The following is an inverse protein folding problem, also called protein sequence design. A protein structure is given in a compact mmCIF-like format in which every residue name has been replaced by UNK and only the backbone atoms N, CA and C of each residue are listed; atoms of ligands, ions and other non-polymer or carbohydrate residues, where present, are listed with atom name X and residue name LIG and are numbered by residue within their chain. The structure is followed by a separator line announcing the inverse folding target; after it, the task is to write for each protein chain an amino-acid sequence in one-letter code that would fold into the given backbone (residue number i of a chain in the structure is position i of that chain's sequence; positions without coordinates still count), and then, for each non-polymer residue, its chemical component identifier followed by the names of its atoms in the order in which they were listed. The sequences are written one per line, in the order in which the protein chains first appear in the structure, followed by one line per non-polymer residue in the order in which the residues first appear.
data_IF_503649035731
#
_entry.id   IF_503649035731
#
_cell.length_a   1.000
_cell.length_b   1.000
_cell.length_c   1.000
_cell.angle_alpha   90.00
_cell.angle_beta   90.00
_cell.angle_gamma   90.00
#
_symmetry.space_group_name_H-M   'P 1'
#
loop_
_entity.id
_entity.type
_entity.pdbx_description
1 polymer ?
#
# COMPACT_ATOMS: atom_id res chain seq x y z
N UNK A 1 -34.85 16.36 -20.51
CA UNK A 1 -33.34 15.77 -21.05
C UNK A 1 -33.21 14.85 -21.47
N UNK A 2 -33.37 14.46 -23.11
CA UNK A 2 -33.68 13.29 -23.68
C UNK A 2 -32.62 12.35 -23.02
N UNK A 3 -33.01 11.09 -22.75
CA UNK A 3 -32.25 9.59 -23.06
C UNK A 3 -31.18 9.12 -24.34
N UNK A 4 -29.80 9.67 -24.27
CA UNK A 4 -29.40 8.84 -24.94
C UNK A 4 -29.24 7.07 -24.67
N UNK A 5 -30.10 6.37 -25.52
CA UNK A 5 -29.35 5.15 -25.74
C UNK A 5 -28.34 4.49 -26.10
N UNK A 6 -27.39 4.14 -25.71
CA UNK A 6 -25.91 3.31 -26.12
C UNK A 6 -25.90 2.92 -27.61
N UNK A 7 -25.26 3.39 -28.98
CA UNK A 7 -25.39 2.59 -30.20
C UNK A 7 -24.44 1.59 -29.84
N UNK A 8 -25.35 0.43 -30.56
CA UNK A 8 -25.07 -1.03 -30.81
C UNK A 8 -23.32 -0.80 -31.19
N UNK A 9 -22.20 -1.70 -31.25
CA UNK A 9 -20.93 -1.32 -31.64
C UNK A 9 -21.18 -3.20 -32.27
N UNK A 10 -20.75 -2.80 -33.95
CA UNK A 10 -20.96 -4.24 -34.55
C UNK A 10 -19.74 -4.31 -34.50
N UNK A 11 -19.57 -6.03 -34.31
CA UNK A 11 -18.19 -6.57 -34.08
C UNK A 11 -17.47 -7.15 -36.15
N UNK A 12 -16.63 -5.94 -36.31
CA UNK A 12 -16.16 -6.54 -37.84
C UNK A 12 -15.09 -7.49 -37.09
N UNK A 13 -15.09 -8.21 -38.53
CA UNK A 13 -14.36 -9.76 -38.37
C UNK A 13 -12.93 -9.58 -39.12
N UNK A 14 -11.98 -10.13 -38.09
CA UNK A 14 -10.75 -9.62 -38.03
C UNK A 14 -10.27 -10.82 -39.29
N UNK A 15 -9.48 -10.38 -40.42
CA UNK A 15 -8.92 -11.20 -41.30
C UNK A 15 -7.84 -11.99 -40.95
N UNK A 16 -7.57 -12.95 -41.27
CA UNK A 16 -6.58 -13.79 -40.95
C UNK A 16 -4.71 -13.13 -41.05
N UNK A 17 -4.22 -12.87 -40.46
CA UNK A 17 -3.06 -12.50 -40.30
C UNK A 17 -2.22 -13.21 -41.25
N UNK A 18 -1.27 -12.44 -42.21
CA UNK A 18 -0.42 -13.12 -43.31
C UNK A 18 1.14 -13.45 -42.23
N UNK A 19 1.63 -14.39 -42.53
CA UNK A 19 2.81 -15.17 -42.27
C UNK A 19 3.96 -14.29 -41.64
N UNK A 20 4.42 -14.27 -40.70
CA UNK A 20 6.29 -13.21 -40.74
C UNK A 20 6.21 -12.52 -39.66
N UNK A 21 6.06 -12.60 -38.00
CA UNK A 21 6.74 -12.11 -36.97
C UNK A 21 6.46 -13.50 -35.87
N UNK A 22 7.40 -12.74 -35.23
CA UNK A 22 8.04 -14.22 -33.82
C UNK A 22 6.73 -14.02 -33.32
N UNK A 23 6.83 -15.51 -32.70
CA UNK A 23 5.84 -16.18 -31.44
C UNK A 23 6.76 -15.63 -30.47
N UNK A 24 5.64 -15.10 -29.39
CA UNK A 24 5.78 -15.00 -28.54
C UNK A 24 4.96 -13.62 -27.46
N UNK A 25 4.11 -12.92 -27.86
CA UNK A 25 3.29 -11.96 -26.89
C UNK A 25 1.86 -12.51 -26.80
N UNK A 26 1.72 -12.94 -25.27
CA UNK A 26 0.69 -13.04 -24.93
C UNK A 26 -0.15 -12.31 -25.48
N UNK A 27 -1.62 -12.20 -25.96
CA UNK A 27 -2.20 -11.63 -26.31
C UNK A 27 -3.37 -11.07 -25.24
N UNK A 28 -3.21 -10.27 -24.26
CA UNK A 28 -4.03 -10.31 -23.15
C UNK A 28 -5.21 -9.25 -23.54
N UNK A 29 -6.47 -9.63 -23.33
CA UNK A 29 -7.91 -8.58 -23.62
C UNK A 29 -8.69 -8.79 -22.45
N UNK A 30 -8.69 -7.47 -21.38
CA UNK A 30 -9.45 -7.21 -20.78
C UNK A 30 -11.15 -7.13 -20.64
N UNK A 31 -11.72 -7.79 -20.38
CA UNK A 31 -13.08 -7.18 -20.62
C UNK A 31 -13.55 -7.13 -19.14
N UNK A 32 -15.05 -6.27 -19.07
CA UNK A 32 -15.28 -5.76 -18.33
C UNK A 32 -17.12 -6.23 -18.90
N UNK A 33 -17.97 -6.57 -17.91
CA UNK A 33 -19.54 -6.72 -18.21
C UNK A 33 -19.83 -7.19 -17.14
N UNK A 34 -21.56 -6.13 -17.29
CA UNK A 34 -22.19 -6.44 -16.09
C UNK A 34 -23.13 -7.39 -16.50
N UNK A 35 -23.76 -8.62 -15.05
CA UNK A 35 -24.56 -9.54 -15.37
C UNK A 35 -25.58 -9.16 -13.90
N UNK A 36 -26.94 -9.97 -14.05
CA UNK A 36 -28.06 -9.88 -13.06
C UNK A 36 -28.06 -11.58 -12.85
N UNK A 37 -27.16 -12.02 -12.07
CA UNK A 37 -26.81 -13.34 -11.39
C UNK A 37 -28.36 -13.36 -9.93
N UNK A 38 -28.63 -14.43 -10.19
CA UNK A 38 -29.88 -14.29 -8.94
C UNK A 38 -29.14 -15.02 -7.65
N UNK A 39 -29.22 -14.09 -6.62
CA UNK A 39 -28.60 -14.47 -5.34
C UNK A 39 -28.61 -13.29 -4.48
N UNK A 40 -28.16 -13.53 -3.01
CA UNK A 40 -28.27 -12.70 -2.19
C UNK A 40 -27.78 -11.42 -2.09
N UNK A 41 -26.36 -11.14 -2.91
CA UNK A 41 -25.86 -9.97 -3.09
C UNK A 41 -26.52 -9.00 -4.18
N UNK A 42 -27.19 -9.67 -5.18
CA UNK A 42 -28.29 -9.33 -6.06
C UNK A 42 -29.26 -8.03 -5.01
N UNK A 43 -29.89 -9.01 -4.42
CA UNK A 43 -30.98 -8.70 -3.97
C UNK A 43 -31.16 -7.84 -3.25
N UNK A 44 -29.82 -7.51 -2.07
CA UNK A 44 -29.83 -6.82 -1.33
C UNK A 44 -29.57 -5.41 -1.79
N UNK A 45 -28.67 -5.32 -2.52
CA UNK A 45 -28.25 -4.21 -3.54
C UNK A 45 -29.09 -3.64 -4.60
N UNK A 46 -30.12 -4.77 -4.87
CA UNK A 46 -31.12 -4.27 -5.30
C UNK A 46 -32.33 -3.38 -4.45
N UNK A 47 -32.49 -4.08 -3.01
CA UNK A 47 -33.58 -3.31 -1.45
C UNK A 47 -32.73 -1.86 -1.71
N UNK A 48 -31.06 -1.91 -1.84
CA UNK A 48 -30.54 -0.84 -1.56
C UNK A 48 -30.08 0.01 -2.44
N UNK A 49 -30.39 0.71 -3.43
CA UNK A 49 -29.82 1.47 -4.32
C UNK A 49 -28.30 1.87 -4.19
N UNK A 50 -28.57 2.61 -2.95
CA UNK A 50 -26.97 3.17 -2.54
C UNK A 50 -26.31 2.76 -1.95
N UNK A 51 -26.22 1.14 -2.01
CA UNK A 51 -25.31 0.36 -1.33
C UNK A 51 -24.55 0.05 -2.71
N UNK A 52 -23.42 0.10 -3.07
CA UNK A 52 -22.40 -1.35 -3.76
C UNK A 52 -21.29 -2.20 -2.63
N UNK A 53 -21.25 -3.41 -3.07
CA UNK A 53 -20.21 -4.25 -2.79
C UNK A 53 -19.57 -4.75 -3.81
N UNK A 54 -17.91 -4.33 -2.91
CA UNK A 54 -16.86 -5.24 -3.21
C UNK A 54 -16.62 -6.01 -2.81
N UNK A 55 -16.81 -7.53 -3.79
CA UNK A 55 -16.74 -8.94 -3.08
C UNK A 55 -15.25 -9.57 -4.08
N UNK A 56 -14.61 -9.80 -3.36
CA UNK A 56 -12.99 -10.82 -3.53
C UNK A 56 -13.10 -12.21 -3.34
N UNK A 57 -13.10 -12.75 -4.45
CA UNK A 57 -13.28 -14.20 -4.21
C UNK A 57 -11.98 -14.55 -3.65
N UNK A 58 -12.06 -15.58 -2.74
CA UNK A 58 -10.21 -16.57 -1.94
C UNK A 58 -10.57 -17.57 -1.86
N UNK A 59 -10.55 -18.55 -3.00
CA UNK A 59 -10.71 -20.03 -2.73
C UNK A 59 -12.53 -20.00 -2.55
N UNK A 60 -12.68 -21.05 -1.09
CA UNK A 60 -13.14 -21.62 -0.65
C UNK A 60 -13.73 -20.24 0.48
N UNK A 61 -13.80 -18.99 0.53
CA UNK A 61 -13.75 -17.78 1.00
C UNK A 61 -14.09 -16.90 0.18
N UNK A 62 -15.09 -15.91 0.97
CA UNK A 62 -15.44 -14.84 0.70
C UNK A 62 -15.22 -13.34 0.87
N UNK A 63 -14.39 -12.44 0.36
CA UNK A 63 -13.95 -11.37 1.08
C UNK A 63 -15.59 -9.85 0.46
N UNK A 64 -16.04 -9.57 1.28
CA UNK A 64 -17.46 -8.90 1.36
C UNK A 64 -16.64 -7.03 1.72
N UNK A 65 -16.61 -6.36 0.78
CA UNK A 65 -16.91 -4.72 1.71
C UNK A 65 -17.70 -3.97 0.87
N UNK A 66 -18.77 -3.29 2.04
CA UNK A 66 -19.79 -2.70 1.52
C UNK A 66 -20.20 -1.33 2.04
N UNK A 67 -20.36 -0.59 0.70
CA UNK A 67 -19.91 1.17 0.91
C UNK A 67 -21.00 1.74 0.55
N UNK A 68 -21.25 2.60 0.93
CA UNK A 68 -22.32 3.23 0.83
C UNK A 68 -23.41 3.45 1.93
N UNK A 69 -24.91 2.97 1.59
CA UNK A 69 -25.89 2.54 2.48
C UNK A 69 -25.84 1.59 3.49
N UNK A 70 -24.81 1.26 3.93
CA UNK A 70 -24.44 -0.17 5.00
C UNK A 70 -24.73 0.03 5.82
N UNK A 71 -26.01 0.67 6.43
CA UNK A 71 -26.55 0.55 7.78
C UNK A 71 -27.43 -0.91 7.96
N UNK A 72 -26.94 -1.34 8.84
CA UNK A 72 -27.62 -2.50 9.62
C UNK A 72 -27.16 -3.58 8.54
N UNK A 73 -26.67 -3.65 8.05
CA UNK A 73 -26.10 -5.00 6.84
C UNK A 73 -25.74 -5.96 7.70
N UNK A 74 -25.29 -5.92 9.01
CA UNK A 74 -24.43 -7.54 10.10
C UNK A 74 -26.00 -8.09 10.15
N UNK A 75 -27.32 -7.62 10.17
CA UNK A 75 -28.72 -8.05 10.60
C UNK A 75 -29.21 -8.79 8.85
N UNK A 76 -28.56 -8.35 8.17
CA UNK A 76 -29.26 -8.55 6.78
C UNK A 76 -29.83 -9.88 6.33
N UNK A 77 -31.09 -10.58 5.93
CA UNK A 77 -31.09 -11.66 5.77
C UNK A 77 -30.00 -12.56 4.81
N UNK A 78 -30.08 -11.81 3.71
CA UNK A 78 -29.09 -12.41 2.56
C UNK A 78 -27.89 -12.35 2.80
N UNK A 79 -27.36 -12.06 4.32
CA UNK A 79 -26.24 -12.33 4.50
C UNK A 79 -25.89 -13.91 5.79
N UNK A 80 -27.05 -13.69 6.44
CA UNK A 80 -27.01 -14.62 7.58
C UNK A 80 -27.90 -15.70 7.15
N UNK A 81 -28.74 -15.70 6.39
CA UNK A 81 -29.66 -16.80 5.67
C UNK A 81 -28.60 -17.67 4.14
N UNK A 82 -27.43 -17.02 4.32
CA UNK A 82 -27.17 -17.44 3.27
C UNK A 82 -25.83 -18.99 3.78
N UNK A 83 -25.93 -20.01 2.84
CA UNK A 83 -25.41 -21.40 2.69
C UNK A 83 -23.64 -20.79 3.26
N UNK A 84 -22.96 -19.61 3.63
CA UNK A 84 -21.77 -19.12 3.55
C UNK A 84 -22.02 -18.68 5.35
N UNK A 85 -20.77 -19.32 6.22
CA UNK A 85 -20.52 -18.98 7.44
C UNK A 85 -20.03 -17.82 7.28
N UNK A 86 -20.31 -17.08 8.13
CA UNK A 86 -19.59 -16.01 8.75
C UNK A 86 -18.89 -16.02 9.70
N UNK A 87 -17.30 -15.93 9.25
CA UNK A 87 -15.58 -16.19 10.09
C UNK A 87 -15.17 -14.88 10.18
N UNK A 88 -15.40 -13.89 9.91
CA UNK A 88 -15.54 -12.31 10.27
C UNK A 88 -16.34 -10.54 10.08
N UNK A 89 -16.55 -10.49 10.83
CA UNK A 89 -17.31 -8.79 10.52
C UNK A 89 -16.70 -7.82 11.00
N UNK A 90 -16.32 -6.73 10.21
CA UNK A 90 -16.10 -5.36 11.17
C UNK A 90 -16.65 -4.23 10.29
N UNK A 91 -16.84 -3.12 10.95
CA UNK A 91 -17.43 -1.91 10.54
C UNK A 91 -16.12 -0.76 11.31
N UNK A 92 -16.05 0.00 9.90
CA UNK A 92 -14.96 1.11 10.30
C UNK A 92 -15.90 2.09 9.61
N UNK A 93 -16.42 3.19 10.43
CA UNK A 93 -17.11 4.07 9.78
C UNK A 93 -18.38 3.90 9.29
N UNK A 94 -18.11 4.21 7.81
CA UNK A 94 -19.61 3.95 6.66
C UNK A 94 -19.12 2.72 6.40
N UNK A 95 -18.08 2.28 6.28
CA UNK A 95 -17.63 0.67 5.86
C UNK A 95 -17.90 -0.70 6.68
N UNK A 96 -18.46 -1.71 6.15
CA UNK A 96 -19.10 -3.04 6.61
C UNK A 96 -17.82 -3.73 5.74
N UNK A 97 -17.27 -4.91 5.98
CA UNK A 97 -16.63 -5.56 6.00
C UNK A 97 -16.84 -7.10 6.40
N UNK A 98 -17.17 -8.21 5.71
CA UNK A 98 -17.16 -9.61 5.92
C UNK A 98 -16.60 -10.23 5.06
N UNK A 99 -15.97 -11.59 5.74
CA UNK A 99 -15.70 -12.26 5.48
C UNK A 99 -16.49 -13.65 5.90
N UNK A 100 -17.01 -14.51 4.50
CA UNK A 100 -17.41 -15.82 4.57
C UNK A 100 -16.72 -17.00 4.43
N UNK A 101 -16.82 -18.50 4.65
CA UNK A 101 -16.55 -19.25 4.27
C UNK A 101 -18.02 -19.82 3.76
N UNK A 102 -17.58 -21.09 2.61
CA UNK A 102 -18.99 -22.11 2.15
C UNK A 102 -19.62 -21.30 1.31
N UNK A 103 -20.74 -22.01 1.02
CA UNK A 103 -21.73 -21.58 -0.53
C UNK A 103 -21.51 -22.58 -1.40
N UNK A 104 -22.38 -22.33 -2.61
CA UNK A 104 -22.50 -23.61 -3.82
C UNK A 104 -22.34 -22.37 -4.56
N UNK A 105 -22.06 -22.72 -6.33
CA UNK A 105 -20.96 -23.16 -7.18
C UNK A 105 -20.85 -21.81 -7.85
N UNK A 106 -21.01 -20.37 -7.35
CA UNK A 106 -20.28 -19.25 -7.59
C UNK A 106 -18.64 -19.42 -8.05
N UNK A 107 -18.27 -20.30 -7.02
CA UNK A 107 -17.13 -20.52 -7.27
C UNK A 107 -16.60 -21.73 -8.30
N UNK A 108 -17.36 -22.81 -8.54
CA UNK A 108 -17.10 -23.44 -9.75
C UNK A 108 -17.27 -22.83 -10.99
N UNK A 109 -18.11 -21.97 -11.30
CA UNK A 109 -17.91 -20.48 -12.26
C UNK A 109 -17.14 -19.90 -12.39
N UNK A 110 -16.19 -19.24 -11.74
CA UNK A 110 -14.80 -18.76 -11.51
C UNK A 110 -13.71 -19.50 -11.62
N UNK A 111 -13.42 -20.40 -10.72
CA UNK A 111 -12.71 -22.01 -11.11
C UNK A 111 -12.90 -22.09 -12.90
N UNK A 112 -13.96 -22.26 -12.98
CA UNK A 112 -13.77 -23.28 -14.71
C UNK A 112 -13.84 -21.90 -15.58
N UNK A 113 -13.73 -20.69 -15.55
CA UNK A 113 -13.32 -19.73 -16.28
C UNK A 113 -11.72 -20.17 -16.42
N UNK A 114 -10.80 -20.53 -15.31
CA UNK A 114 -9.97 -20.33 -15.48
C UNK A 114 -9.05 -21.92 -16.31
N UNK A 115 -10.11 -22.38 -16.52
CA UNK A 115 -9.65 -23.68 -17.51
C UNK A 115 -9.61 -23.20 -18.71
N UNK A 116 -9.98 -22.16 -19.34
CA UNK A 116 -10.38 -21.66 -20.65
C UNK A 116 -9.44 -20.10 -20.83
N UNK A 117 -8.95 -19.82 -20.03
CA UNK A 117 -7.90 -19.11 -20.41
C UNK A 117 -8.64 -17.69 -19.49
N UNK A 118 -9.47 -17.66 -18.84
CA UNK A 118 -10.24 -16.57 -18.42
C UNK A 118 -10.05 -16.24 -16.68
N UNK A 119 -9.79 -14.87 -16.37
CA UNK A 119 -8.75 -14.90 -15.45
C UNK A 119 -9.70 -13.64 -14.67
N UNK A 120 -10.98 -14.13 -13.44
CA UNK A 120 -11.68 -13.29 -12.59
C UNK A 120 -10.84 -11.87 -12.02
N UNK A 121 -10.96 -10.71 -12.47
CA UNK A 121 -10.21 -9.67 -11.66
C UNK A 121 -11.11 -9.47 -10.96
N UNK A 122 -10.80 -9.17 -9.71
CA UNK A 122 -11.57 -8.49 -8.08
C UNK A 122 -10.92 -7.20 -7.82
N UNK A 123 -12.07 -6.46 -7.68
CA UNK A 123 -13.43 -7.08 -7.04
C UNK A 123 -14.54 -7.64 -8.20
N UNK A 124 -15.60 -7.94 -7.58
CA UNK A 124 -16.42 -8.18 -8.24
C UNK A 124 -17.12 -6.86 -7.91
N UNK A 125 -17.65 -5.81 -8.61
CA UNK A 125 -18.65 -5.23 -8.10
C UNK A 125 -20.24 -5.45 -7.96
N UNK A 126 -20.99 -5.33 -7.23
CA UNK A 126 -22.02 -5.18 -6.73
C UNK A 126 -22.79 -4.20 -6.83
N UNK A 127 -23.98 -3.62 -7.56
CA UNK A 127 -24.30 -2.33 -7.44
C UNK A 127 -25.86 -2.44 -8.44
N UNK A 128 -27.03 -2.12 -7.39
CA UNK A 128 -28.21 -1.87 -7.99
C UNK A 128 -28.87 -3.33 -8.75
N UNK A 129 -28.38 -4.29 -8.22
CA UNK A 129 -28.92 -6.24 -8.54
C UNK A 129 -28.17 -5.95 -9.78
N UNK A 130 -27.06 -5.54 -10.34
CA UNK A 130 -25.79 -5.66 -11.32
C UNK A 130 -24.75 -6.21 -10.78
N UNK A 131 -23.89 -7.01 -11.00
CA UNK A 131 -22.58 -7.45 -11.12
C UNK A 131 -22.01 -7.03 -12.00
N UNK A 132 -20.79 -6.13 -11.68
CA UNK A 132 -19.77 -5.94 -12.71
C UNK A 132 -18.29 -6.61 -12.46
N UNK A 133 -18.36 -7.51 -13.72
CA UNK A 133 -17.20 -8.88 -13.60
C UNK A 133 -16.05 -8.06 -14.62
N UNK A 134 -14.93 -7.94 -14.25
CA UNK A 134 -13.96 -7.92 -14.72
C UNK A 134 -12.64 -9.00 -14.99
N UNK A 135 -12.93 -9.35 -16.53
CA UNK A 135 -12.05 -10.88 -16.97
C UNK A 135 -10.97 -9.94 -17.56
N UNK A 136 -9.58 -10.91 -17.47
CA UNK A 136 -8.05 -11.21 -18.14
C UNK A 136 -8.50 -12.07 -18.97
N UNK A 137 -8.56 -12.17 -20.21
CA UNK A 137 -8.69 -13.14 -21.48
C UNK A 137 -7.31 -13.40 -22.17
N UNK A 138 -6.70 -14.50 -21.90
CA UNK A 138 -5.30 -14.87 -22.89
C UNK A 138 -6.00 -16.08 -23.70
N UNK A 139 -4.36 -15.96 -24.60
CA UNK A 139 -4.48 -16.60 -25.70
C UNK A 139 -6.08 -16.83 -26.48
N UNK A 140 -6.14 -15.40 -27.19
CA UNK A 140 -7.15 -15.65 -28.11
C UNK A 140 -8.87 -16.13 -27.78
N UNK A 141 -8.78 -16.06 -26.43
CA UNK A 141 -10.52 -16.56 -25.78
C UNK A 141 -11.01 -15.39 -26.17
N UNK A 142 -12.41 -16.12 -26.95
CA UNK A 142 -13.38 -15.58 -27.27
C UNK A 142 -14.16 -14.37 -26.33
N UNK A 143 -14.72 -13.34 -26.09
CA UNK A 143 -15.13 -13.18 -25.10
C UNK A 143 -16.94 -13.64 -25.03
N UNK A 144 -17.10 -13.12 -26.10
CA UNK A 144 -18.60 -13.58 -26.47
C UNK A 144 -19.12 -14.94 -25.84
N UNK A 145 -18.20 -15.96 -25.94
CA UNK A 145 -18.34 -17.52 -25.55
C UNK A 145 -18.18 -17.53 -23.91
N UNK A 146 -17.09 -16.47 -23.21
CA UNK A 146 -17.28 -16.45 -21.72
C UNK A 146 -18.27 -15.69 -21.27
N UNK A 147 -19.20 -14.61 -21.99
CA UNK A 147 -20.22 -13.63 -22.14
C UNK A 147 -21.58 -15.14 -21.58
N UNK A 148 -21.73 -15.71 -22.74
CA UNK A 148 -22.81 -16.38 -22.77
C UNK A 148 -23.37 -17.59 -21.22
N UNK A 149 -22.01 -17.67 -20.92
CA UNK A 149 -22.03 -18.57 -19.36
C UNK A 149 -23.11 -17.30 -18.37
N UNK A 150 -23.24 -16.14 -18.09
CA UNK A 150 -23.47 -15.19 -17.32
C UNK A 150 -25.21 -14.91 -17.35
N UNK A 151 -25.57 -14.70 -16.91
CA UNK A 151 -27.27 -14.30 -17.22
C UNK A 151 -27.47 -13.05 -16.84
N UNK A 152 -28.09 -12.62 -18.44
CA UNK A 152 -28.18 -11.25 -18.92
C UNK A 152 -26.98 -10.44 -19.53
N UNK A 153 -26.10 -11.16 -19.34
CA UNK A 153 -24.52 -10.87 -19.70
C UNK A 153 -24.80 -9.29 -20.43
N UNK A 154 -24.05 -8.52 -20.28
CA UNK A 154 -24.01 -7.23 -21.10
C UNK A 154 -22.68 -6.68 -21.17
N UNK A 155 -21.70 -6.71 -22.30
CA UNK A 155 -20.37 -5.94 -22.09
C UNK A 155 -20.59 -4.31 -22.06
N UNK A 156 -19.51 -4.09 -20.94
CA UNK A 156 -19.57 -3.06 -20.57
C UNK A 156 -18.38 -2.03 -21.13
N UNK A 157 -17.11 -3.00 -20.88
CA UNK A 157 -16.10 -2.45 -21.73
C UNK A 157 -14.65 -3.30 -22.25
N UNK A 158 -14.32 -3.51 -23.72
CA UNK A 158 -13.29 -4.35 -23.64
C UNK A 158 -12.00 -3.62 -23.95
N UNK A 159 -10.77 -4.31 -23.35
CA UNK A 159 -9.40 -3.06 -23.69
C UNK A 159 -8.30 -4.19 -24.10
N UNK A 160 -8.00 -3.86 -25.44
CA UNK A 160 -6.25 -4.75 -25.64
C UNK A 160 -5.40 -4.07 -24.68
N UNK A 161 -4.75 -4.33 -23.38
CA UNK A 161 -3.85 -3.46 -22.86
C UNK A 161 -2.50 -3.44 -24.18
N UNK A 162 -2.15 -2.24 -24.31
CA UNK A 162 -1.19 -2.28 -25.32
C UNK A 162 -0.21 -2.39 -24.50
N UNK A 163 0.95 -2.89 -24.89
CA UNK A 163 2.25 -2.86 -23.91
C UNK A 163 2.36 -3.20 -22.66
N UNK A 164 3.53 -3.74 -21.74
CA UNK A 164 3.73 -4.41 -20.50
C UNK A 164 2.93 -3.72 -19.10
N UNK A 165 3.19 -2.01 -19.66
CA UNK A 165 2.92 -1.00 -18.49
C UNK A 165 1.33 -1.11 -17.81
N UNK A 166 0.49 -1.32 -19.39
CA UNK A 166 -0.99 -1.49 -19.39
C UNK A 166 -1.85 -2.36 -18.05
N UNK A 167 -1.28 -3.84 -18.84
CA UNK A 167 -1.82 -4.78 -18.46
C UNK A 167 -1.15 -4.88 -16.44
N UNK A 168 -0.12 -4.87 -16.67
CA UNK A 168 0.24 -4.47 -14.74
C UNK A 168 -0.45 -3.37 -13.85
N UNK A 169 -1.17 -2.15 -14.20
CA UNK A 169 -2.02 -1.31 -14.25
C UNK A 169 -3.52 -2.04 -13.92
N UNK A 170 -4.07 -2.57 -14.76
CA UNK A 170 -5.42 -3.58 -14.45
C UNK A 170 -5.12 -4.46 -13.81
N UNK A 171 -4.18 -4.93 -13.09
CA UNK A 171 -4.15 -6.14 -12.10
C UNK A 171 -3.95 -5.81 -10.66
N UNK A 172 -3.56 -4.30 -10.32
CA UNK A 172 -3.18 -3.97 -8.97
C UNK A 172 -4.53 -3.58 -8.26
N UNK A 173 -4.16 -4.47 -7.11
CA UNK A 173 -5.87 -4.18 -6.05
C UNK A 173 -4.86 -3.91 -4.67
N UNK A 174 -5.74 -3.13 -4.28
CA UNK A 174 -4.69 -2.52 -2.72
C UNK A 174 -5.53 -3.39 -2.15
N UNK A 175 -6.37 -4.71 -1.57
CA UNK A 175 -6.48 -5.58 -0.89
C UNK A 175 -5.54 -6.82 -1.63
N UNK A 176 -4.92 -7.21 -2.63
CA UNK A 176 -4.90 -8.65 -2.90
C UNK A 176 -3.31 -8.74 -3.90
N UNK A 177 -3.03 -7.55 -4.49
CA UNK A 177 -2.25 -7.54 -5.45
C UNK A 177 -1.24 -6.43 -5.34
N UNK A 178 -0.34 -6.34 -4.64
CA UNK A 178 0.84 -5.15 -4.53
C UNK A 178 1.69 -4.64 -5.51
N UNK A 179 1.77 -3.65 -6.07
CA UNK A 179 2.58 -3.19 -6.98
C UNK A 179 3.87 -3.82 -6.58
N UNK A 180 4.41 -5.13 -7.65
CA UNK A 180 5.95 -5.15 -7.51
C UNK A 180 6.41 -4.94 -8.62
N UNK A 181 7.67 -4.60 -8.34
CA UNK A 181 8.13 -4.12 -9.65
C UNK A 181 8.66 -5.27 -10.67
N UNK A 182 9.00 -4.90 -11.67
CA UNK A 182 9.19 -6.59 -13.07
C UNK A 182 10.50 -7.27 -11.63
N UNK A 183 11.44 -6.64 -11.31
CA UNK A 183 12.85 -7.34 -10.31
C UNK A 183 11.83 -8.32 -8.91
N UNK A 184 11.46 -7.81 -8.54
CA UNK A 184 10.63 -8.52 -7.61
C UNK A 184 9.58 -8.99 -7.86
N UNK A 185 8.74 -9.54 -8.78
CA UNK A 185 7.70 -10.39 -9.70
C UNK A 185 8.61 -11.29 -10.29
N UNK A 186 9.90 -10.84 -10.64
CA UNK A 186 10.96 -12.06 -11.64
C UNK A 186 11.20 -13.35 -10.48
N UNK A 187 11.68 -12.13 -9.74
CA UNK A 187 12.30 -12.82 -8.30
C UNK A 187 11.28 -13.62 -7.73
N UNK A 188 10.34 -13.65 -7.41
CA UNK A 188 9.33 -14.10 -6.69
C UNK A 188 8.46 -15.46 -7.24
N UNK A 189 8.56 -15.29 -8.60
CA UNK A 189 8.32 -16.32 -9.59
C UNK A 189 8.81 -17.17 -9.70
N UNK A 190 9.77 -16.67 -9.94
CA UNK A 190 11.33 -17.92 -10.38
C UNK A 190 11.61 -18.51 -8.57
N UNK A 191 11.63 -18.23 -8.06
CA UNK A 191 11.73 -18.91 -6.28
C UNK A 191 10.45 -19.84 -6.64
N UNK A 192 8.91 -19.37 -7.05
CA UNK A 192 8.10 -20.39 -7.05
C UNK A 192 8.28 -21.34 -8.25
N UNK A 193 8.47 -21.32 -9.01
CA UNK A 193 8.56 -22.24 -10.24
C UNK A 193 9.64 -23.18 -9.68
N UNK A 194 10.57 -22.74 -9.28
CA UNK A 194 11.96 -23.65 -8.73
C UNK A 194 11.63 -24.61 -7.29
N UNK A 195 10.43 -24.39 -6.64
CA UNK A 195 9.85 -25.10 -5.48
C UNK A 195 10.81 -24.47 -4.06
N UNK A 196 10.83 -23.37 -4.02
CA UNK A 196 11.52 -22.46 -2.92
C UNK A 196 10.49 -22.77 -2.22
N UNK A 197 9.33 -22.46 -1.90
CA UNK A 197 8.10 -22.12 -1.17
C UNK A 197 7.57 -24.15 -0.62
N UNK A 198 8.08 -25.35 -1.15
CA UNK A 198 7.33 -26.29 -0.72
C UNK A 198 7.89 -26.87 -0.20
N UNK A 199 7.26 -27.25 1.33
CA UNK A 199 7.82 -28.53 1.86
C UNK A 199 7.68 -30.23 1.83
N UNK A 200 8.87 -30.86 1.66
CA UNK A 200 10.44 -30.46 2.09
C UNK A 200 10.93 -29.30 0.80
N UNK A 201 11.70 -28.23 1.51
CA UNK A 201 12.17 -27.26 0.11
C UNK A 201 13.34 -27.86 0.00
N UNK A 202 13.41 -28.29 -1.58
CA UNK A 202 14.32 -28.44 -2.50
C UNK A 202 15.11 -27.98 -3.05
N UNK A 203 15.42 -26.45 -3.14
CA UNK A 203 16.31 -25.60 -3.88
C UNK A 203 16.84 -24.62 -2.65
N UNK A 204 17.52 -24.04 -3.03
CA UNK A 204 17.95 -23.22 -2.31
C UNK A 204 18.10 -21.58 -2.76
N UNK A 205 18.53 -20.70 -1.99
CA UNK A 205 18.40 -19.60 -2.70
C UNK A 205 19.80 -19.17 -3.91
N UNK A 206 20.67 -19.99 -3.72
CA UNK A 206 21.94 -20.15 -4.37
C UNK A 206 21.58 -20.45 -5.70
N UNK A 207 20.72 -21.26 -5.86
CA UNK A 207 20.21 -22.05 -7.05
C UNK A 207 19.47 -21.43 -7.84
N UNK A 208 19.06 -20.77 -7.35
CA UNK A 208 17.59 -19.31 -7.96
C UNK A 208 18.06 -18.69 -8.54
N UNK A 209 18.88 -17.62 -7.57
CA UNK A 209 19.96 -16.60 -8.09
C UNK A 209 20.78 -17.05 -9.31
N UNK A 210 21.42 -18.27 -9.40
CA UNK A 210 22.27 -18.83 -10.29
C UNK A 210 21.23 -19.16 -11.74
N UNK A 211 19.99 -19.09 -11.61
CA UNK A 211 19.13 -19.32 -12.97
C UNK A 211 18.93 -18.51 -13.09
N UNK A 212 18.38 -17.33 -12.26
CA UNK A 212 18.23 -15.93 -12.73
C UNK A 212 19.40 -14.70 -13.05
N UNK A 213 20.79 -15.43 -12.96
CA UNK A 213 22.08 -14.64 -14.03
C UNK A 213 22.20 -13.99 -12.98
N UNK A 214 21.64 -13.27 -11.81
CA UNK A 214 21.84 -12.32 -10.57
C UNK A 214 22.79 -12.63 -9.31
N UNK A 215 22.97 -11.89 -8.99
CA UNK A 215 24.34 -11.95 -7.61
C UNK A 215 23.10 -12.48 -6.41
N UNK A 216 23.39 -13.90 -5.76
CA UNK A 216 22.70 -14.07 -4.56
C UNK A 216 22.24 -12.82 -3.22
N UNK A 217 22.66 -12.17 -3.35
CA UNK A 217 22.11 -10.57 -2.56
C UNK A 217 21.53 -10.01 -3.24
N UNK A 218 21.16 -9.79 -4.09
CA UNK A 218 20.63 -9.09 -5.32
C UNK A 218 19.23 -9.86 -5.36
N UNK A 219 18.89 -11.13 -5.90
CA UNK A 219 18.01 -11.74 -5.63
C UNK A 219 17.61 -11.80 -4.35
N UNK A 220 18.26 -12.01 -3.35
CA UNK A 220 17.26 -12.25 -1.25
C UNK A 220 16.37 -10.87 -1.25
N UNK A 221 17.55 -9.52 -1.84
CA UNK A 221 16.58 -8.24 -1.81
C UNK A 221 15.66 -8.16 -2.58
N UNK A 222 15.53 -8.53 -3.39
CA UNK A 222 14.41 -8.57 -4.35
C UNK A 222 13.00 -9.44 -4.07
N UNK A 223 13.49 -11.09 -3.92
CA UNK A 223 12.43 -11.69 -3.24
C UNK A 223 12.06 -11.63 -1.98
N UNK A 224 12.92 -10.62 -0.39
CA UNK A 224 12.61 -10.31 0.49
C UNK A 224 11.14 -9.22 0.54
N UNK A 225 11.70 -8.66 -0.37
CA UNK A 225 10.75 -7.18 -0.72
C UNK A 225 9.23 -7.84 -1.52
N UNK A 226 9.54 -8.57 -2.42
CA UNK A 226 8.49 -9.28 -2.89
C UNK A 226 7.51 -9.96 -2.25
N UNK A 227 7.92 -11.04 -0.97
CA UNK A 227 7.38 -11.56 0.16
C UNK A 227 6.79 -10.50 0.99
N UNK A 228 7.82 -9.98 1.27
CA UNK A 228 7.25 -8.67 2.10
C UNK A 228 5.78 -8.08 2.04
N UNK A 229 5.94 -7.27 0.78
CA UNK A 229 4.41 -6.60 -0.11
C UNK A 229 3.47 -7.84 -0.08
N UNK A 230 3.49 -9.57 -0.35
CA UNK A 230 2.48 -10.16 -0.30
C UNK A 230 1.78 -10.87 0.63
N UNK A 231 3.08 -11.00 1.40
CA UNK A 231 2.46 -11.66 3.36
C UNK A 231 1.96 -10.47 3.77
N UNK A 232 2.56 -9.40 3.58
CA UNK A 232 1.83 -7.84 4.21
C UNK A 232 0.25 -7.95 3.92
N UNK A 233 -0.18 -7.84 2.39
CA UNK A 233 -1.20 -7.94 1.99
C UNK A 233 -1.94 -9.37 2.63
N UNK A 234 -1.39 -10.03 2.62
CA UNK A 234 -2.21 -11.53 3.58
C UNK A 234 -2.40 -11.48 4.90
N UNK A 235 -2.16 -10.78 5.62
CA UNK A 235 -1.52 -10.77 7.08
C UNK A 235 -2.84 -10.77 7.65
N UNK A 236 -3.71 -9.60 7.02
CA UNK A 236 -5.73 -9.70 7.83
C UNK A 236 -6.01 -10.63 7.42
N UNK A 237 -5.64 -11.65 6.61
CA UNK A 237 -6.48 -12.89 6.29
C UNK A 237 -6.26 -14.16 6.85
N UNK A 238 -4.92 -13.84 7.17
CA UNK A 238 -4.16 -14.87 8.39
C UNK A 238 -4.76 -15.06 9.80
N UNK A 239 -4.69 -13.53 9.88
CA UNK A 239 -5.37 -13.15 11.32
C UNK A 239 -6.47 -14.25 11.47
N UNK A 240 -7.20 -13.20 10.67
CA UNK A 240 -8.80 -13.98 10.46
C UNK A 240 -8.87 -15.47 11.09
N UNK A 241 -8.33 -16.19 9.78
CA UNK A 241 -8.48 -17.68 9.63
C UNK A 241 -7.91 -18.24 10.74
N UNK A 242 -6.83 -17.94 11.78
CA UNK A 242 -6.13 -18.48 12.90
C UNK A 242 -7.65 -18.65 14.14
N UNK A 243 -8.57 -17.60 13.73
CA UNK A 243 -9.60 -17.53 14.78
C UNK A 243 -9.11 -16.66 16.51
N UNK A 244 -7.99 -15.60 15.84
CA UNK A 244 -7.63 -14.89 16.90
C UNK A 244 -8.46 -14.11 16.79
N UNK A 245 -8.97 -13.23 17.77
CA UNK A 245 -10.03 -12.26 18.07
C UNK A 245 -9.02 -11.19 17.77
N UNK A 246 -9.15 -10.13 17.49
CA UNK A 246 -8.75 -8.46 17.04
C UNK A 246 -7.68 -8.26 18.59
N UNK A 247 -6.15 -9.21 18.19
CA UNK A 247 -5.07 -8.38 18.76
C UNK A 247 -4.59 -7.66 17.58
N UNK A 248 -5.05 -6.10 17.89
CA UNK A 248 -4.07 -5.19 16.76
C UNK A 248 -4.57 -4.62 15.50
N UNK A 249 -5.81 -4.39 15.32
CA UNK A 249 -6.06 -3.49 13.93
C UNK A 249 -5.12 -2.58 14.00
N UNK A 250 -4.47 -2.10 12.80
CA UNK A 250 -3.50 -0.83 12.35
C UNK A 250 -4.84 0.05 12.34
N UNK A 251 -4.71 0.52 13.82
CA UNK A 251 -5.83 2.00 13.92
C UNK A 251 -5.05 3.48 13.77
N UNK A 252 -5.40 4.02 12.87
CA UNK A 252 -5.10 5.59 12.83
C UNK A 252 -5.34 6.53 13.43
N UNK A 253 -4.32 7.75 14.00
CA UNK A 253 -4.86 8.89 14.57
C UNK A 253 -4.88 10.12 14.00
N UNK A 254 -4.91 10.69 13.56
CA UNK A 254 -4.42 12.34 13.19
C UNK A 254 -5.22 13.60 13.63
N UNK A 255 -4.34 13.98 14.09
CA UNK A 255 -4.77 15.71 14.30
C UNK A 255 -3.61 16.65 13.63
N UNK A 256 -4.18 17.83 13.75
CA UNK A 256 -3.43 18.94 13.28
C UNK A 256 -2.41 19.98 14.54
N UNK A 257 -1.04 19.90 14.16
CA UNK A 257 -0.31 20.71 14.84
C UNK A 257 -0.13 22.25 13.93
N UNK A 258 -0.45 23.06 15.15
CA UNK A 258 0.04 24.52 14.30
C UNK A 258 1.42 24.75 14.38
N UNK A 259 1.90 24.63 15.01
CA UNK A 259 3.71 24.64 15.38
C UNK A 259 4.39 24.06 14.15
N UNK A 260 3.64 22.75 13.46
CA UNK A 260 4.21 22.05 11.94
C UNK A 260 3.50 22.80 11.21
N UNK A 261 2.34 23.15 11.20
CA UNK A 261 1.54 23.45 10.16
C UNK A 261 0.79 22.12 9.06
N UNK A 262 1.27 21.25 9.88
CA UNK A 262 1.09 20.05 9.21
C UNK A 262 -0.36 19.27 10.28
N UNK A 263 -0.72 17.71 9.70
CA UNK A 263 -1.30 17.29 10.63
C UNK A 263 0.08 16.14 10.88
N UNK A 264 -0.17 15.31 11.92
CA UNK A 264 0.75 14.50 12.44
C UNK A 264 -0.31 13.36 12.36
N UNK A 265 -0.01 11.89 11.89
CA UNK A 265 -0.68 11.02 11.72
C UNK A 265 0.17 9.98 12.44
N UNK A 266 -0.75 8.96 13.44
CA UNK A 266 -0.28 8.18 14.28
C UNK A 266 -1.11 6.93 13.64
N UNK A 267 0.03 5.76 13.72
CA UNK A 267 -0.45 4.45 13.17
C UNK A 267 -0.19 3.29 14.57
N UNK A 268 -1.16 2.80 15.30
CA UNK A 268 -1.23 2.25 16.16
C UNK A 268 -1.52 0.64 15.95
N UNK A 269 -0.67 -0.24 16.29
CA UNK A 269 -1.14 -1.86 16.45
C UNK A 269 -0.85 -2.43 17.73
N UNK A 270 -2.22 -2.55 17.88
CA UNK A 270 -2.68 -2.69 19.27
C UNK A 270 -2.06 -1.60 20.39
N UNK A 271 -1.30 -1.80 21.15
CA UNK A 271 -0.63 -0.64 22.28
C UNK A 271 0.75 -0.19 21.91
N UNK A 272 1.38 -0.63 20.67
CA UNK A 272 2.50 -0.45 19.77
C UNK A 272 2.33 0.77 18.57
N UNK A 273 3.48 1.65 18.50
CA UNK A 273 3.14 2.77 17.60
C UNK A 273 4.13 1.40 16.22
N UNK A 274 3.13 1.62 15.54
CA UNK A 274 3.76 1.21 14.16
C UNK A 274 4.35 2.12 13.24
N UNK A 275 3.82 3.54 13.11
CA UNK A 275 4.34 4.78 12.56
C UNK A 275 3.70 6.16 12.71
N UNK A 276 4.78 7.09 12.56
CA UNK A 276 4.61 8.44 12.79
C UNK A 276 4.61 9.58 11.56
N UNK A 277 3.88 9.71 11.24
CA UNK A 277 4.36 10.68 10.09
C UNK A 277 3.21 11.93 9.98
N UNK A 278 4.06 12.87 8.90
CA UNK A 278 3.23 14.03 8.52
C UNK A 278 2.29 14.10 7.35
N UNK A 279 1.74 14.81 7.36
CA UNK A 279 0.89 15.08 5.85
C UNK A 279 0.00 16.06 6.20
N UNK A 280 0.09 16.97 4.41
CA UNK A 280 -0.99 18.07 4.59
C UNK A 280 -2.40 18.37 4.60
N UNK A 281 -2.80 16.69 4.77
CA UNK A 281 -4.50 16.70 4.69
C UNK A 281 -4.63 15.10 6.08
N UNK A 282 -5.69 15.53 6.81
CA UNK A 282 -5.95 14.63 7.30
C UNK A 282 -6.10 13.10 6.91
N UNK A 283 -5.74 11.92 7.28
CA UNK A 283 -5.84 10.61 7.31
C UNK A 283 -7.45 10.26 6.96
N UNK A 284 -8.06 9.97 5.78
CA UNK A 284 -9.41 9.99 5.13
C UNK A 284 -9.89 8.21 6.15
N UNK A 285 -8.73 7.93 6.59
CA UNK A 285 -9.12 6.43 7.76
C UNK A 285 -8.20 6.77 8.90
N UNK A 286 -8.78 7.97 9.63
CA UNK A 286 -8.14 8.33 10.77
C UNK A 286 -9.76 8.28 11.52
N UNK A 287 -9.51 7.16 12.69
CA UNK A 287 -10.70 7.12 14.16
C UNK A 287 -11.14 8.22 14.70
N UNK A 288 -10.38 9.01 14.47
CA UNK A 288 -10.17 10.66 15.63
C UNK A 288 -8.81 11.09 15.65
N UNK A 289 -8.62 12.08 16.76
CA UNK A 289 -7.64 12.89 17.20
C UNK A 289 -7.28 12.39 18.84
N UNK A 290 -7.69 11.31 19.28
CA UNK A 290 -8.23 11.35 20.72
C UNK A 290 -6.98 9.94 21.02
N UNK A 291 -5.87 9.89 21.31
CA UNK A 291 -4.63 8.63 21.56
C UNK A 291 -3.57 9.12 22.62
N UNK A 292 -3.65 8.61 23.57
CA UNK A 292 -2.27 9.36 24.46
C UNK A 292 -1.04 9.17 23.87
N UNK A 293 -0.55 8.29 23.05
CA UNK A 293 0.85 8.85 22.51
C UNK A 293 0.61 10.14 21.41
N UNK A 294 -0.87 9.99 20.96
CA UNK A 294 -0.95 11.51 19.67
C UNK A 294 -0.49 12.68 21.03
N UNK A 295 -1.60 12.76 21.63
CA UNK A 295 -1.70 13.86 22.18
C UNK A 295 0.44 13.70 23.17
N UNK A 296 1.07 12.90 23.28
CA UNK A 296 2.66 13.20 23.89
C UNK A 296 3.24 13.88 23.03
N UNK A 297 3.01 13.10 21.61
CA UNK A 297 3.75 13.48 20.76
C UNK A 297 3.66 15.18 20.20
N UNK A 298 2.49 15.25 20.08
CA UNK A 298 2.06 16.74 19.88
C UNK A 298 2.42 17.81 21.16
N UNK A 299 2.06 17.27 22.90
CA UNK A 299 3.03 18.23 23.41
C UNK A 299 4.39 18.41 23.62
N UNK A 300 5.16 17.32 22.53
CA UNK A 300 6.82 17.58 22.69
C UNK A 300 6.83 18.68 21.65
N UNK A 301 5.89 18.35 20.65
CA UNK A 301 5.86 19.00 19.83
C UNK A 301 5.57 20.56 19.49
N UNK A 302 5.22 20.87 20.22
CA UNK A 302 4.68 22.04 21.18
C UNK A 302 5.95 22.85 21.93
N UNK A 303 6.68 21.94 22.99
CA UNK A 303 7.28 22.58 23.95
C UNK A 303 8.71 22.04 23.89
N UNK A 304 9.09 21.32 23.02
CA UNK A 304 9.95 20.26 22.89
C UNK A 304 10.74 19.40 24.07
N UNK A 305 9.53 19.77 25.22
CA UNK A 305 9.77 18.63 26.55
C UNK A 305 9.34 17.51 26.42
N UNK A 306 9.00 16.49 26.87
CA UNK A 306 8.46 15.53 27.45
C UNK A 306 9.41 13.96 26.23
N UNK A 307 9.11 12.98 27.39
CA UNK A 307 10.07 11.99 27.04
C UNK A 307 9.40 11.19 26.34
N UNK A 308 9.91 10.51 24.82
CA UNK A 308 9.34 10.06 23.99
C UNK A 308 10.08 8.18 23.54
N UNK A 309 10.75 8.08 24.54
CA UNK A 309 11.28 6.94 25.00
C UNK A 309 10.37 5.82 25.00
N UNK A 310 9.60 6.41 25.88
CA UNK A 310 8.58 4.94 26.86
C UNK A 310 7.47 5.00 25.64
N UNK A 311 7.17 5.18 24.46
CA UNK A 311 6.50 4.94 23.56
C UNK A 311 7.17 3.35 22.68
N UNK A 312 6.09 2.39 22.86
CA UNK A 312 6.66 1.08 22.50
C UNK A 312 6.58 1.22 21.34
N UNK A 313 7.13 0.67 20.09
CA UNK A 313 7.23 0.79 19.01
C UNK A 313 7.30 -0.58 18.53
N UNK A 314 6.64 -0.98 17.35
CA UNK A 314 6.29 -2.33 16.29
C UNK A 314 7.39 -1.74 15.00
N UNK A 315 8.01 -1.57 14.92
CA UNK A 315 9.29 -0.90 13.64
C UNK A 315 9.13 -2.80 12.57
N UNK A 316 8.59 -2.50 11.43
CA UNK A 316 9.10 -3.52 10.52
C UNK A 316 10.67 -2.91 9.56
N UNK A 317 11.39 -3.07 10.14
CA UNK A 317 12.72 -2.58 9.30
C UNK A 317 13.73 -3.30 9.18
N UNK A 318 14.74 -3.59 8.49
CA UNK A 318 15.85 -4.35 8.81
C UNK A 318 16.61 -4.62 9.89
N UNK A 319 17.90 -5.51 10.18
CA UNK A 319 18.37 -5.69 11.55
C UNK A 319 19.09 -4.68 11.49
N UNK A 320 20.06 -3.85 10.99
CA UNK A 320 21.38 -2.69 10.58
C UNK A 320 20.61 -1.15 11.03
N UNK A 321 18.91 -1.11 10.21
CA UNK A 321 18.35 0.17 10.36
C UNK A 321 17.78 0.20 11.99
N UNK A 322 17.67 -1.09 12.57
CA UNK A 322 16.66 -0.86 13.71
C UNK A 322 17.83 -0.64 14.75
N UNK A 323 19.02 -1.32 14.44
CA UNK A 323 20.26 -0.81 15.97
C UNK A 323 20.35 0.89 15.58
N UNK A 324 20.18 1.56 14.43
CA UNK A 324 20.43 3.25 14.04
C UNK A 324 19.14 3.48 14.60
N UNK A 325 18.34 3.33 14.46
CA UNK A 325 16.89 3.94 14.89
C UNK A 325 16.46 3.67 16.36
N UNK A 326 17.08 2.64 17.16
CA UNK A 326 16.87 2.48 18.51
C UNK A 326 17.98 3.27 19.16
N UNK A 327 19.53 3.39 18.58
CA UNK A 327 20.27 4.13 19.10
C UNK A 327 19.52 5.93 19.12
N UNK A 328 18.80 6.48 17.94
CA UNK A 328 18.47 7.69 17.93
C UNK A 328 17.50 7.97 18.77
N UNK A 329 16.98 7.15 19.29
CA UNK A 329 16.01 7.48 20.75
C UNK A 329 16.77 8.02 22.20
N UNK A 330 18.12 7.31 21.81
CA UNK A 330 18.99 7.84 23.08
C UNK A 330 18.97 9.01 22.59
N UNK A 331 19.39 9.70 21.78
CA UNK A 331 19.80 11.75 21.44
C UNK A 331 18.49 12.37 22.57
N UNK A 332 19.21 12.77 23.53
CA UNK A 332 18.31 13.69 24.36
C UNK A 332 17.94 15.27 23.53
N UNK A 333 16.11 15.70 23.85
CA UNK A 333 16.10 17.10 22.39
C UNK A 333 17.40 17.97 23.08
N UNK A 334 17.24 18.94 22.51
CA UNK A 334 18.10 20.13 22.27
C UNK A 334 19.30 19.53 21.91
N UNK A 335 19.85 18.55 22.01
CA UNK A 335 21.19 18.27 21.24
C UNK A 335 21.43 17.51 19.76
N UNK A 336 22.13 17.41 19.32
CA UNK A 336 22.46 17.12 17.49
C UNK A 336 23.95 15.97 17.63
N UNK A 337 23.78 14.81 16.87
CA UNK A 337 24.92 14.25 16.49
C UNK A 337 24.96 13.86 15.01
N UNK A 338 26.22 14.11 14.47
CA UNK A 338 26.38 13.88 13.43
C UNK A 338 26.34 12.15 12.64
N UNK A 339 26.02 12.02 11.39
CA UNK A 339 25.83 10.84 11.01
C UNK A 339 26.59 9.82 11.47
N UNK A 340 28.35 10.43 10.98
CA UNK A 340 29.44 9.97 11.06
C UNK A 340 29.64 9.17 12.44
N UNK A 341 29.09 10.62 13.56
CA UNK A 341 29.25 10.03 15.63
C UNK A 341 28.41 8.67 15.70
N UNK A 342 27.49 8.51 14.86
CA UNK A 342 26.27 7.59 15.21
C UNK A 342 26.91 6.29 14.44
N UNK A 343 27.28 6.63 13.43
CA UNK A 343 28.19 5.34 12.95
C UNK A 343 28.65 4.70 13.50
N UNK A 344 30.06 5.68 14.44
CA UNK A 344 30.85 5.42 14.79
C UNK A 344 30.67 4.90 16.60
N UNK A 345 29.52 5.32 16.99
CA UNK A 345 29.15 4.88 18.02
C UNK A 345 28.65 3.50 18.43
N UNK A 346 27.85 3.05 16.79
CA UNK A 346 27.36 1.74 16.67
C UNK A 346 28.60 1.07 16.40
N UNK A 347 29.19 1.16 16.12
CA UNK A 347 30.80 -0.08 16.19
C UNK A 347 30.81 -0.01 15.22
N UNK A 348 30.60 1.11 13.61
CA UNK A 348 30.58 1.50 12.20
C UNK A 348 31.05 2.15 11.59
N UNK A 349 32.32 2.77 12.03
CA UNK A 349 32.72 4.13 11.79
C UNK A 349 32.72 4.73 10.15
N UNK A 350 32.81 3.94 9.18
CA UNK A 350 32.59 3.56 8.14
C UNK A 350 31.29 3.84 7.44
N UNK A 351 29.75 3.56 7.87
CA UNK A 351 28.75 3.45 8.08
C UNK A 351 27.63 4.38 7.66
N UNK A 352 28.67 5.97 7.50
CA UNK A 352 27.49 7.21 8.13
C UNK A 352 27.04 7.60 6.91
N UNK A 353 26.95 6.93 5.47
CA UNK A 353 26.10 6.53 4.39
C UNK A 353 24.36 6.43 4.68
N UNK A 354 24.97 4.42 5.41
CA UNK A 354 23.86 3.64 5.48
C UNK A 354 22.89 4.06 6.77
N UNK A 355 23.34 4.96 7.53
CA UNK A 355 22.65 5.84 8.79
C UNK A 355 22.07 6.64 8.20
N UNK A 356 22.34 7.26 6.99
CA UNK A 356 21.81 8.51 6.49
C UNK A 356 20.93 7.85 5.64
N UNK A 357 20.48 6.84 4.88
CA UNK A 357 19.80 6.04 4.45
C UNK A 357 18.68 5.24 5.70
N UNK A 358 19.40 5.33 6.95
CA UNK A 358 17.96 4.21 7.60
C UNK A 358 17.35 5.49 8.15
N UNK A 359 17.71 6.74 8.32
CA UNK A 359 17.81 8.10 8.66
C UNK A 359 16.36 8.55 8.01
N UNK A 360 16.81 8.45 6.79
CA UNK A 360 15.54 8.70 5.29
C UNK A 360 14.00 7.91 5.69
N UNK A 361 14.82 6.44 6.30
CA UNK A 361 13.20 5.67 5.71
C UNK A 361 13.04 5.42 7.43
N UNK A 362 13.22 6.30 8.08
CA UNK A 362 12.42 6.63 9.48
C UNK A 362 10.59 6.07 9.82
N UNK A 363 9.94 5.01 9.79
CA UNK A 363 8.78 4.88 9.97
C UNK A 363 8.09 5.80 10.93
N UNK A 364 8.55 5.89 12.08
CA UNK A 364 8.22 6.54 13.07
C UNK A 364 8.81 8.10 13.67
N UNK A 365 8.80 8.93 12.45
CA UNK A 365 9.46 10.34 12.84
C UNK A 365 8.78 10.97 13.92
N UNK A 366 9.77 11.79 14.60
CA UNK A 366 9.32 13.03 15.87
C UNK A 366 9.68 11.85 17.49
N UNK A 367 9.08 10.86 17.21
CA UNK A 367 9.18 9.26 18.23
C UNK A 367 10.86 8.97 17.91
N UNK A 368 11.19 8.63 17.11
CA UNK A 368 12.60 8.46 16.38
C UNK A 368 13.43 9.33 16.30
N UNK A 369 13.62 10.31 16.44
CA UNK A 369 14.28 11.93 16.42
C UNK A 369 15.31 11.57 15.49
N UNK A 370 15.33 11.36 14.16
CA UNK A 370 16.03 11.60 13.15
C UNK A 370 16.33 13.23 12.65
N UNK A 371 15.57 13.89 13.00
CA UNK A 371 15.79 15.44 12.92
C UNK A 371 16.91 15.80 13.94
N UNK A 372 17.11 15.01 14.97
CA UNK A 372 18.53 15.42 15.54
C UNK A 372 20.01 14.84 15.11
N UNK A 373 19.81 14.38 13.97
CA UNK A 373 20.97 13.96 12.76
C UNK A 373 21.23 14.84 11.84
N UNK A 374 22.67 15.38 11.99
CA UNK A 374 23.30 16.74 11.42
C UNK A 374 24.11 16.30 10.15
N UNK A 375 24.09 16.96 9.25
CA UNK A 375 26.21 16.83 8.56
C UNK A 375 26.77 17.27 8.92
N UNK A 376 27.98 16.58 8.99
CA UNK A 376 29.46 17.20 9.44
C UNK A 376 30.09 18.65 9.01
N UNK A 377 29.26 19.02 8.34
CA UNK A 377 29.57 20.28 7.08
C UNK A 377 28.65 21.34 8.14
N UNK A 378 28.10 20.97 8.65
CA UNK A 378 27.22 22.15 9.68
C UNK A 378 25.92 22.22 8.72
N UNK A 379 24.92 22.80 9.13
CA UNK A 379 23.71 22.91 8.85
C UNK A 379 22.67 21.93 9.22
N UNK A 380 21.33 21.81 8.12
CA UNK A 380 20.37 20.91 8.68
C UNK A 380 20.41 19.72 8.14
N UNK A 381 21.09 19.60 6.98
CA UNK A 381 20.72 18.54 6.24
C UNK A 381 19.18 18.74 5.23
N UNK A 382 19.22 16.95 4.73
CA UNK A 382 17.86 16.79 4.32
C UNK A 382 17.20 16.12 5.71
N UNK A 383 15.90 15.89 5.51
CA UNK A 383 14.43 15.66 6.18
C UNK A 383 13.73 14.84 5.34
N UNK A 384 13.53 13.48 5.31
CA UNK A 384 12.50 13.04 4.29
C UNK A 384 10.92 12.95 4.65
N UNK A 385 10.74 13.90 5.81
CA UNK A 385 9.10 13.82 6.35
C UNK A 385 8.90 15.10 6.02
N UNK A 386 7.92 15.15 5.49
CA UNK A 386 7.12 16.51 5.02
C UNK A 386 7.02 17.85 5.67
N UNK A 387 7.32 18.59 4.64
CA UNK A 387 7.58 20.03 5.21
C UNK A 387 9.23 19.77 5.50
N UNK A 388 10.06 19.06 5.07
CA UNK A 388 11.63 18.64 4.78
C UNK A 388 12.08 19.93 5.61
N UNK A 389 13.44 20.20 5.33
CA UNK A 389 14.41 21.43 6.53
C UNK A 389 13.60 21.81 6.94
N UNK A 390 12.18 23.00 6.59
CA UNK A 390 11.33 23.36 7.72
C UNK A 390 10.66 22.74 8.85
N UNK A 391 10.55 21.52 8.66
CA UNK A 391 9.88 20.78 9.76
C UNK A 391 10.77 20.25 10.47
N UNK A 392 12.23 19.71 10.13
CA UNK A 392 13.17 19.75 11.25
C UNK A 392 14.13 20.76 12.20
N UNK A 393 13.87 22.02 11.59
CA UNK A 393 14.30 23.44 12.64
C UNK A 393 13.16 22.85 13.05
N UNK A 394 11.78 23.05 12.45
CA UNK A 394 10.74 23.64 13.78
C UNK A 394 11.14 22.97 14.88
N UNK A 395 10.72 21.56 14.83
CA UNK A 395 11.06 20.49 15.99
C UNK A 395 12.90 21.12 16.60
N UNK A 396 13.30 20.99 15.86
CA UNK A 396 14.80 21.66 17.32
C UNK A 396 14.96 22.57 17.46
N UNK A 397 14.21 23.98 17.36
CA UNK A 397 14.22 25.12 17.78
C UNK A 397 12.96 24.92 18.83
N UNK A 398 11.82 24.36 18.82
CA UNK A 398 11.10 23.57 19.98
C UNK A 398 12.33 22.91 21.11
N UNK A 399 12.51 22.23 20.64
CA UNK A 399 13.27 21.28 21.08
C UNK A 399 14.68 22.56 22.23
N UNK A 400 14.97 23.15 21.47
CA UNK A 400 15.83 24.55 22.30
C UNK A 400 17.22 24.48 21.48
N UNK A 401 17.58 23.72 21.10
CA UNK A 401 18.67 23.61 20.01
C UNK A 401 18.72 25.55 19.26
N UNK A 402 20.05 25.91 19.08
CA UNK A 402 20.06 27.54 18.93
C UNK A 402 20.93 26.74 17.07
N UNK A 403 19.74 27.25 16.39
CA UNK A 403 20.66 26.97 15.03
C UNK A 403 21.64 28.45 14.35
N UNK A 404 22.68 28.19 14.24
CA UNK A 404 23.90 28.59 14.04
C UNK A 404 23.19 29.66 12.90
N UNK A 405 23.25 31.01 12.97
CA UNK A 405 23.08 31.43 11.43
C UNK A 405 23.60 30.95 10.32
N UNK A 406 23.50 30.37 9.44
CA UNK A 406 23.68 29.10 8.24
C UNK A 406 24.58 30.89 7.30
N UNK A 407 25.96 30.53 7.38
CA UNK A 407 27.12 31.06 6.73
C UNK A 407 27.07 31.22 5.17
N UNK A 408 26.19 30.64 4.80
CA UNK A 408 26.28 30.31 3.18
C UNK A 408 25.42 31.35 2.44
N UNK A 409 24.29 31.71 3.53
CA UNK A 409 23.20 32.59 3.08
C UNK A 409 23.82 34.36 3.26
N UNK A 410 24.78 34.06 4.05
CA UNK A 410 25.65 35.55 4.49
C UNK A 410 26.11 36.18 3.00
N UNK A 411 26.83 34.56 2.86
CA UNK A 411 28.00 34.75 1.58
C UNK A 411 27.59 35.03 0.41
N UNK A 412 26.17 34.28 0.22
CA UNK A 412 25.14 35.01 -1.15
C UNK A 412 24.66 36.18 -1.36
N UNK A 413 24.35 37.07 -0.02
CA UNK A 413 23.87 37.99 -0.05
C UNK A 413 25.06 38.70 -0.03
N UNK A 414 25.96 38.60 0.50
CA UNK A 414 27.35 39.52 0.22
C UNK A 414 27.66 39.42 -1.53
N UNK A 415 27.66 38.25 -2.05
CA UNK A 415 27.84 37.86 -3.48
C UNK A 415 26.87 38.65 -3.94
N UNK A 416 25.64 38.94 -3.95
CA UNK A 416 24.36 39.80 -4.81
C UNK A 416 25.19 41.17 -4.40
N UNK A 417 25.06 41.89 -3.63
CA UNK A 417 25.24 42.85 -3.09
C UNK A 417 26.47 43.59 -3.59
N UNK A 418 27.82 43.22 -4.00
CA UNK A 418 28.78 43.42 -4.84
C UNK A 418 28.50 43.35 -6.23
N UNK A 419 27.35 42.23 -6.39
CA UNK A 419 26.89 42.28 -8.06
C UNK A 419 26.38 43.67 -8.43
N UNK A 420 25.59 43.99 -7.15
CA UNK A 420 24.92 45.31 -7.51
C UNK A 420 25.44 46.20 -7.63
N UNK A 421 26.33 46.14 -7.03
CA UNK A 421 27.27 47.88 -6.29
C UNK A 421 28.57 47.84 -7.76
N UNK A 422 28.69 46.56 -8.71
CA UNK A 422 29.04 46.61 -9.55
C UNK A 422 28.12 47.26 -10.97
N UNK A 423 27.23 47.22 -10.82
CA UNK A 423 26.40 47.37 -12.12
C UNK A 423 25.18 49.10 -12.10
N UNK A 424 25.95 49.67 -11.08
CA UNK A 424 25.64 50.73 -10.58
C UNK A 424 26.72 51.75 -10.39
N UNK A 425 27.47 51.09 -10.89
CA UNK A 425 29.01 51.97 -11.42
C UNK A 425 29.68 52.10 -13.09
N UNK A 426 28.80 51.64 -13.59
CA UNK A 426 28.88 51.39 -15.37
C UNK A 426 27.89 52.40 -15.63
#
# INVERSE_FOLDING_TARGET
MQAVEPKPIAFEGDEPATDGEPRGETVTTQVTFASRAPGPLQDLTERRPGLAIDAYPLGGMLLLRFLGDAEGIEDAPELLESDREVLYQNRSGKEVTFLLSGGRPEEESIASLAAENAHVLPPIRWQRGEALITLLLEDGADPRTVLDRFPEARLVSKRRPVGRQGAIGALSSPLFLPKLTEKQARALLAAFDAGYYEFPRNVTTEDVSLSLGIARSTFEQHLNRAEHHVIRAMVPMVRMRSGRPHGEALEVYSKFSRELGLYVQLEVLGDRVAAVSLAKKASPASLGEDHPYLAQILEHVRTGEGDLRDIPLHLEVGPFEREVLEFLRTIPPGTTMTYGEVARRLGRPNASRAVGTACARNPAVIVIPCHRVVPKAGGLGEYSAIGGQETKKKLLVAEGFELEADPSRARRDASKAKKSRRRSST
#
